data_IF_903169483875
#
_entry.id   IF_903169483875
#
_cell.length_a   1.000
_cell.length_b   1.000
_cell.length_c   1.000
_cell.angle_alpha   90.00
_cell.angle_beta   90.00
_cell.angle_gamma   90.00
#
_symmetry.space_group_name_H-M   'P 1'
#
loop_
_entity.id
_entity.type
_entity.pdbx_description
1 polymer ?
#
# COMPACT_ATOMS: atom_id res chain seq x y z
N UNK A 1 15.55 3.12 3.83
CA UNK A 1 16.33 2.48 4.44
C UNK A 1 15.91 1.19 5.62
N UNK A 2 15.14 1.80 6.48
CA UNK A 2 14.23 0.42 7.80
C UNK A 2 13.38 -0.16 7.01
N UNK A 3 12.70 0.39 5.51
CA UNK A 3 11.43 0.11 4.52
C UNK A 3 11.24 -1.92 4.99
N UNK A 4 12.51 -2.64 4.72
CA UNK A 4 12.69 -4.09 4.94
C UNK A 4 11.95 -4.40 5.59
N UNK A 5 12.76 -4.06 7.18
CA UNK A 5 12.54 -4.67 8.73
C UNK A 5 11.28 -3.70 9.00
N UNK A 6 10.38 -2.53 8.81
CA UNK A 6 9.11 -1.92 9.19
C UNK A 6 8.11 -3.12 8.26
N UNK A 7 8.09 -3.45 7.30
CA UNK A 7 7.71 -4.45 6.14
C UNK A 7 7.13 -6.15 7.09
N UNK A 8 8.75 -6.30 7.15
CA UNK A 8 8.53 -7.72 8.08
C UNK A 8 7.70 -7.73 9.27
N UNK A 9 7.64 -6.30 9.97
CA UNK A 9 7.26 -6.39 11.30
C UNK A 9 5.70 -6.00 10.95
N UNK A 10 5.57 -5.00 10.37
CA UNK A 10 3.97 -4.51 10.01
C UNK A 10 2.92 -5.92 9.17
N UNK A 11 3.73 -7.17 8.63
CA UNK A 11 3.64 -8.49 8.10
C UNK A 11 3.37 -9.40 9.03
N UNK A 12 3.48 -9.24 10.25
CA UNK A 12 4.21 -9.98 11.48
C UNK A 12 4.45 -11.11 10.95
N UNK A 13 5.91 -11.08 10.07
CA UNK A 13 6.90 -11.86 10.00
C UNK A 13 7.63 -11.92 11.68
N UNK A 14 7.43 -13.34 12.49
CA UNK A 14 8.21 -13.67 13.42
C UNK A 14 9.59 -14.22 13.47
N UNK A 15 9.93 -14.93 14.52
CA UNK A 15 11.44 -14.83 14.62
C UNK A 15 11.05 -17.13 13.67
N UNK A 16 10.22 -17.41 14.51
CA UNK A 16 10.04 -18.47 13.68
C UNK A 16 9.91 -18.33 11.95
N UNK A 17 9.27 -17.88 11.50
CA UNK A 17 9.06 -17.65 10.52
C UNK A 17 10.50 -17.01 9.44
N UNK A 18 11.23 -16.53 10.20
CA UNK A 18 12.24 -16.39 9.79
C UNK A 18 12.87 -18.03 10.03
N UNK A 19 13.50 -18.58 10.51
CA UNK A 19 14.14 -19.73 10.93
C UNK A 19 13.63 -20.96 10.03
N UNK A 20 12.07 -20.63 10.15
CA UNK A 20 11.38 -21.52 8.64
C UNK A 20 12.15 -22.17 7.35
N UNK A 21 12.47 -22.89 7.50
CA UNK A 21 13.04 -23.75 5.94
C UNK A 21 12.35 -23.63 5.18
N UNK A 22 12.50 -22.85 4.28
CA UNK A 22 11.62 -22.93 2.58
C UNK A 22 12.94 -23.47 1.73
N UNK A 23 12.89 -24.81 0.69
CA UNK A 23 13.86 -24.49 -0.13
C UNK A 23 13.08 -24.17 -1.65
N UNK A 24 13.44 -22.50 -1.49
CA UNK A 24 12.21 -22.34 -3.00
C UNK A 24 12.91 -22.94 -4.43
N UNK A 25 13.85 -23.45 -4.54
CA UNK A 25 14.22 -23.82 -5.51
C UNK A 25 13.55 -25.20 -5.98
N UNK A 26 12.87 -25.80 -5.17
CA UNK A 26 12.34 -27.27 -4.96
C UNK A 26 11.08 -26.95 -5.25
N UNK A 27 10.54 -25.72 -4.97
CA UNK A 27 8.99 -25.22 -5.29
C UNK A 27 8.88 -24.78 -7.01
N UNK A 28 10.03 -24.12 -7.48
CA UNK A 28 9.65 -23.94 -8.58
C UNK A 28 10.43 -24.74 -9.78
N UNK A 29 11.11 -26.06 -9.28
CA UNK A 29 11.43 -27.38 -10.16
C UNK A 29 9.65 -28.21 -9.95
N UNK A 30 9.28 -28.05 -9.23
CA UNK A 30 8.19 -29.08 -8.45
C UNK A 30 6.77 -28.45 -9.26
N UNK A 31 7.31 -26.93 -9.57
CA UNK A 31 5.46 -26.46 -9.63
C UNK A 31 5.14 -26.72 -11.13
N UNK A 32 3.13 -26.54 -10.95
CA UNK A 32 2.53 -26.64 -12.04
C UNK A 32 3.06 -26.29 -13.59
N UNK A 33 2.76 -26.60 -14.45
CA UNK A 33 3.17 -26.07 -15.94
C UNK A 33 2.58 -25.35 -16.71
N UNK A 34 1.01 -24.76 -15.58
CA UNK A 34 0.39 -24.35 -16.19
C UNK A 34 0.38 -22.86 -15.26
N UNK A 35 0.91 -22.96 -14.16
CA UNK A 35 1.66 -22.07 -13.70
C UNK A 35 2.62 -21.30 -14.01
N UNK A 36 3.71 -22.27 -14.38
CA UNK A 36 5.02 -21.87 -15.13
C UNK A 36 4.79 -20.69 -16.59
N UNK A 37 3.91 -21.37 -17.12
CA UNK A 37 3.72 -21.00 -18.53
C UNK A 37 3.05 -19.25 -18.09
N UNK A 38 1.89 -19.26 -17.56
CA UNK A 38 0.87 -18.10 -16.84
C UNK A 38 2.20 -17.15 -16.54
N UNK A 39 2.99 -17.25 -15.44
CA UNK A 39 3.99 -16.26 -14.87
C UNK A 39 5.28 -15.83 -15.96
N UNK A 40 5.46 -16.51 -16.66
CA UNK A 40 6.30 -16.60 -17.86
C UNK A 40 5.77 -15.73 -18.75
N UNK A 41 4.86 -15.49 -18.90
CA UNK A 41 3.86 -14.76 -20.05
C UNK A 41 3.67 -13.32 -19.76
N UNK A 42 3.05 -13.64 -18.20
CA UNK A 42 2.83 -11.67 -17.56
C UNK A 42 4.48 -11.29 -17.46
N UNK A 43 5.84 -12.13 -16.73
CA UNK A 43 6.83 -11.72 -16.31
C UNK A 43 7.38 -11.05 -17.34
N UNK A 44 7.77 -11.49 -18.48
CA UNK A 44 8.16 -11.34 -19.93
C UNK A 44 7.89 -10.26 -20.34
N UNK A 45 6.44 -9.89 -20.61
CA UNK A 45 6.06 -8.81 -20.81
C UNK A 45 6.03 -7.45 -19.56
N UNK A 46 6.86 -7.58 -18.81
CA UNK A 46 7.42 -6.33 -17.61
C UNK A 46 8.38 -5.68 -18.19
N UNK A 47 8.81 -4.10 -18.66
CA UNK A 47 9.31 -3.28 -19.13
C UNK A 47 11.13 -3.78 -18.20
N UNK A 48 11.68 -4.72 -17.67
CA UNK A 48 12.90 -4.75 -17.19
C UNK A 48 13.66 -4.88 -17.90
N UNK A 49 14.67 -4.02 -17.94
CA UNK A 49 15.49 -4.29 -18.94
C UNK A 49 16.78 -5.57 -18.38
N UNK A 50 16.53 -6.13 -17.45
CA UNK A 50 17.79 -6.81 -16.40
C UNK A 50 16.61 -8.16 -16.92
N UNK A 51 17.15 -9.11 -17.78
CA UNK A 51 17.14 -10.58 -17.68
C UNK A 51 16.96 -11.22 -16.15
N UNK A 52 18.20 -10.82 -15.28
CA UNK A 52 18.23 -11.64 -14.30
C UNK A 52 17.22 -11.31 -13.03
N UNK A 53 16.79 -9.95 -13.22
CA UNK A 53 15.78 -9.58 -12.49
C UNK A 53 14.34 -10.38 -12.92
N UNK A 54 14.17 -10.29 -14.11
CA UNK A 54 12.97 -11.63 -14.69
C UNK A 54 13.05 -12.61 -14.19
N UNK A 55 14.18 -13.51 -14.05
CA UNK A 55 14.19 -14.86 -13.08
C UNK A 55 13.81 -14.87 -12.00
N UNK A 56 14.52 -13.54 -11.31
CA UNK A 56 13.95 -13.97 -10.34
C UNK A 56 12.58 -13.76 -10.06
N UNK A 57 12.29 -12.59 -10.52
CA UNK A 57 11.07 -12.38 -10.21
C UNK A 57 9.94 -13.92 -10.42
N UNK A 58 9.75 -14.48 -11.72
CA UNK A 58 9.21 -15.68 -11.73
C UNK A 58 9.65 -16.52 -10.35
N UNK A 59 10.85 -16.73 -10.57
CA UNK A 59 10.95 -17.88 -9.65
C UNK A 59 10.25 -17.32 -7.92
N UNK A 60 10.37 -16.37 -7.47
CA UNK A 60 9.76 -15.47 -6.63
C UNK A 60 8.05 -15.79 -6.37
N UNK A 61 7.52 -15.76 -8.29
CA UNK A 61 6.03 -15.61 -7.59
C UNK A 61 5.65 -17.24 -8.04
N UNK A 62 6.96 -17.87 -8.50
CA UNK A 62 6.07 -19.81 -8.89
C UNK A 62 6.28 -20.06 -7.70
N UNK A 63 7.47 -19.91 -6.69
CA UNK A 63 7.75 -20.43 -5.39
C UNK A 63 6.51 -20.01 -4.74
N UNK A 64 6.36 -19.04 -4.30
CA UNK A 64 4.86 -18.21 -3.32
C UNK A 64 3.54 -19.04 -3.71
N UNK A 65 3.29 -19.18 -5.41
CA UNK A 65 2.05 -20.06 -5.60
C UNK A 65 1.97 -21.81 -5.67
N UNK A 66 2.98 -22.15 -5.56
CA UNK A 66 3.62 -23.25 -5.64
C UNK A 66 3.45 -24.38 -3.52
N UNK A 67 3.84 -22.94 -3.13
CA UNK A 67 4.19 -23.28 -1.55
C UNK A 67 2.44 -23.42 -0.92
N UNK A 68 1.56 -22.51 -1.76
CA UNK A 68 -0.06 -22.23 -1.46
C UNK A 68 -0.63 -22.72 -2.82
N UNK A 69 -0.26 -24.07 -3.23
CA UNK A 69 -0.67 -24.53 -4.26
C UNK A 69 -2.30 -25.19 -3.70
N UNK A 70 -2.55 -25.23 -3.27
CA UNK A 70 -4.11 -26.05 -1.94
C UNK A 70 -4.85 -24.94 -2.16
N UNK A 71 -4.19 -23.90 -1.67
CA UNK A 71 -5.49 -22.53 -1.42
C UNK A 71 -5.24 -21.73 -2.70
N UNK A 72 -4.59 -21.04 -3.28
CA UNK A 72 -4.65 -19.63 -4.49
C UNK A 72 -4.10 -20.40 -5.60
N UNK A 73 -4.39 -19.77 -6.28
CA UNK A 73 -4.50 -19.33 -7.79
C UNK A 73 -3.88 -18.39 -8.43
N UNK A 74 -2.47 -18.38 -8.93
CA UNK A 74 -2.21 -16.77 -10.13
C UNK A 74 -3.14 -16.11 -10.46
N UNK A 75 -3.02 -14.93 -10.25
CA UNK A 75 -3.60 -14.20 -11.51
C UNK A 75 -3.12 -12.95 -12.04
N UNK A 76 -3.41 -12.64 -13.55
CA UNK A 76 -2.54 -11.19 -13.73
C UNK A 76 -2.47 -10.03 -13.16
N UNK A 77 -0.85 -9.57 -13.02
CA UNK A 77 -0.93 -8.16 -12.25
C UNK A 77 -0.37 -8.65 -10.80
N UNK A 78 -0.53 -9.21 -10.31
CA UNK A 78 0.16 -10.07 -8.91
C UNK A 78 1.62 -9.93 -8.74
N UNK A 79 2.56 -10.11 -10.11
CA UNK A 79 3.80 -9.95 -11.01
C UNK A 79 4.23 -8.26 -10.21
N UNK A 80 2.87 -7.50 -10.58
CA UNK A 80 3.43 -6.31 -10.40
C UNK A 80 4.04 -6.03 -8.58
N UNK A 81 2.75 -6.30 -7.52
CA UNK A 81 3.25 -6.67 -6.40
C UNK A 81 4.63 -7.40 -6.02
N UNK A 82 4.76 -8.49 -6.78
CA UNK A 82 6.02 -8.97 -6.35
C UNK A 82 7.62 -8.46 -7.18
N UNK A 83 7.36 -7.65 -8.08
CA UNK A 83 8.09 -6.86 -8.57
C UNK A 83 8.54 -5.67 -7.25
N UNK A 84 7.47 -5.13 -6.61
CA UNK A 84 7.77 -4.35 -5.66
C UNK A 84 8.30 -4.74 -4.58
N UNK A 85 8.27 -6.10 -3.67
CA UNK A 85 9.07 -6.74 -2.95
C UNK A 85 10.30 -7.38 -3.46
N UNK A 86 10.64 -7.77 -4.39
CA UNK A 86 11.76 -7.67 -5.29
C UNK A 86 12.49 -6.91 -5.25
N UNK A 87 12.34 -5.65 -5.78
CA UNK A 87 13.56 -4.62 -5.85
C UNK A 87 13.37 -3.63 -4.43
N UNK A 88 12.57 -4.20 -3.66
CA UNK A 88 13.17 -3.65 -1.96
C UNK A 88 13.87 -4.42 -1.42
N UNK A 89 13.58 -5.95 -1.03
CA UNK A 89 14.37 -6.65 -0.25
C UNK A 89 15.39 -7.24 -1.50
N UNK A 90 15.43 -7.59 -2.24
CA UNK A 90 16.62 -8.45 -3.09
C UNK A 90 17.78 -7.30 -3.49
N UNK A 91 17.39 -6.24 -4.46
CA UNK A 91 18.22 -5.51 -5.11
C UNK A 91 19.16 -4.31 -4.39
N UNK A 92 19.02 -4.11 -3.30
CA UNK A 92 19.89 -2.75 -2.50
C UNK A 92 20.60 -3.66 -2.02
N UNK A 93 22.50 -3.84 -2.43
CA UNK A 93 23.73 -3.97 -1.62
C UNK A 93 23.35 -2.67 -0.51
N UNK A 94 23.50 -2.85 0.72
CA UNK A 94 23.72 -2.30 1.64
C UNK A 94 24.69 -2.15 2.62
N UNK A 95 25.41 -1.00 2.96
CA UNK A 95 26.19 -0.65 3.93
C UNK A 95 26.13 -0.62 4.90
N UNK A 96 26.76 -2.20 5.88
CA UNK A 96 26.52 -2.54 7.55
C UNK A 96 26.28 -1.15 8.33
N UNK A 97 26.97 -0.23 8.31
CA UNK A 97 26.60 0.63 8.92
C UNK A 97 25.31 1.38 9.40
N UNK A 98 24.69 2.05 8.35
CA UNK A 98 23.62 2.05 8.00
C UNK A 98 22.11 1.09 8.80
N UNK A 99 22.47 -0.40 8.48
CA UNK A 99 21.67 -1.45 9.51
C UNK A 99 21.58 -1.38 11.04
N UNK A 100 23.20 -0.87 11.37
CA UNK A 100 23.39 -0.52 13.01
C UNK A 100 22.79 0.22 13.60
N UNK A 101 22.83 1.82 13.04
CA UNK A 101 22.42 2.91 13.22
C UNK A 101 20.45 2.57 13.12
N UNK A 102 19.60 1.53 12.26
CA UNK A 102 18.37 1.63 12.16
C UNK A 102 18.10 0.58 13.42
N UNK A 103 18.52 -0.42 13.17
CA UNK A 103 18.28 -1.19 14.71
C UNK A 103 18.47 -0.14 15.92
N UNK A 104 19.94 0.38 16.04
CA UNK A 104 19.39 1.25 17.88
C UNK A 104 18.37 2.41 17.69
N UNK A 105 17.95 2.81 16.63
CA UNK A 105 16.55 3.35 16.91
C UNK A 105 14.99 2.11 16.96
N UNK A 106 15.42 1.43 16.45
CA UNK A 106 13.89 0.48 16.82
C UNK A 106 14.18 -0.39 17.61
N UNK A 107 15.41 -0.35 18.32
CA UNK A 107 15.62 -0.51 19.70
C UNK A 107 14.97 0.09 20.54
N UNK A 108 15.48 0.74 20.91
CA UNK A 108 14.81 2.52 21.29
C UNK A 108 13.50 2.74 21.94
N UNK A 109 12.75 2.30 20.61
CA UNK A 109 11.29 1.97 20.89
C UNK A 109 10.76 1.16 21.38
N UNK A 110 11.50 -0.08 21.89
CA UNK A 110 10.91 -1.22 22.14
C UNK A 110 12.13 -1.71 23.21
N UNK A 111 11.69 -1.82 24.88
CA UNK A 111 11.77 -3.18 25.68
C UNK A 111 11.73 -4.28 25.22
N UNK A 112 11.16 -4.85 24.45
CA UNK A 112 10.55 -6.05 23.56
C UNK A 112 11.80 -7.34 23.79
N UNK A 113 11.96 -7.91 24.43
CA UNK A 113 13.11 -9.08 23.78
C UNK A 113 12.76 -9.80 22.06
N UNK A 114 11.37 -9.75 21.66
CA UNK A 114 11.28 -10.44 20.89
C UNK A 114 11.75 -9.75 19.28
N UNK A 115 11.16 -8.27 19.20
CA UNK A 115 11.56 -7.27 18.56
C UNK A 115 13.28 -7.22 18.12
N UNK A 116 14.02 -7.13 19.52
CA UNK A 116 15.47 -7.36 19.06
C UNK A 116 15.76 -9.25 18.66
N UNK A 117 15.20 -9.73 19.04
CA UNK A 117 15.43 -11.60 18.21
C UNK A 117 15.53 -10.90 16.64
N UNK A 118 14.09 -10.28 16.53
CA UNK A 118 13.86 -10.12 15.12
C UNK A 118 14.56 -9.97 14.36
N UNK A 119 14.96 -8.17 14.73
CA UNK A 119 16.34 -7.37 14.50
C UNK A 119 17.53 -8.36 14.11
N UNK A 120 17.72 -9.26 14.75
CA UNK A 120 19.13 -9.61 14.58
C UNK A 120 18.98 -10.92 14.00
N UNK A 121 17.92 -11.47 13.72
CA UNK A 121 17.77 -12.70 12.53
C UNK A 121 17.48 -11.73 10.97
N UNK A 122 16.92 -10.81 10.93
CA UNK A 122 16.34 -10.39 10.29
C UNK A 122 17.66 -9.79 9.39
N UNK A 123 18.74 -9.08 10.32
CA UNK A 123 20.39 -8.60 9.99
C UNK A 123 20.67 -10.20 9.23
N UNK A 124 20.98 -11.01 9.91
CA UNK A 124 21.66 -12.26 9.79
C UNK A 124 21.21 -12.81 7.76
N UNK A 125 20.05 -12.60 8.35
CA UNK A 125 19.51 -13.38 6.88
C UNK A 125 19.84 -12.08 5.30
N UNK A 126 19.35 -10.72 5.91
CA UNK A 126 19.41 -9.83 4.56
C UNK A 126 20.79 -9.55 4.48
N UNK A 127 21.47 -9.90 4.75
CA UNK A 127 22.99 -9.95 4.78
C UNK A 127 23.65 -10.80 3.57
N UNK A 128 22.73 -11.90 2.99
CA UNK A 128 23.43 -12.98 2.28
C UNK A 128 22.19 -12.85 0.75
N UNK A 129 22.30 -13.22 -0.14
CA UNK A 129 21.71 -13.12 -1.26
C UNK A 129 20.28 -14.23 -1.28
N UNK A 130 20.75 -15.27 -0.48
CA UNK A 130 19.53 -16.48 -0.59
C UNK A 130 18.67 -15.91 0.71
N UNK A 131 19.45 -15.55 1.78
CA UNK A 131 18.11 -14.64 2.54
C UNK A 131 17.90 -13.33 2.43
N UNK A 132 18.53 -12.77 1.21
CA UNK A 132 16.92 -11.82 1.20
C UNK A 132 16.33 -12.32 0.50
N UNK A 133 15.88 -13.37 -0.38
CA UNK A 133 15.36 -13.69 -1.68
C UNK A 133 14.22 -14.64 -0.19
N UNK A 134 14.34 -15.31 0.51
CA UNK A 134 13.81 -16.20 1.91
C UNK A 134 13.00 -15.38 2.19
N UNK A 135 13.68 -13.76 3.20
CA UNK A 135 12.90 -13.05 3.98
C UNK A 135 12.04 -12.27 2.58
N UNK A 136 12.27 -11.89 1.22
CA UNK A 136 11.05 -11.52 0.12
C UNK A 136 9.76 -12.58 -0.08
N UNK A 137 10.19 -13.68 -0.16
CA UNK A 137 9.36 -14.93 -0.47
C UNK A 137 8.54 -14.94 1.18
N UNK A 138 8.57 -14.45 2.10
CA UNK A 138 7.73 -14.66 3.07
C UNK A 138 6.97 -13.54 3.39
N UNK A 139 7.59 -12.33 3.42
CA UNK A 139 7.03 -11.13 3.17
C UNK A 139 6.04 -10.72 2.14
N UNK A 140 6.46 -11.44 0.71
CA UNK A 140 5.18 -11.56 -0.12
C UNK A 140 4.10 -12.16 0.28
N UNK A 141 4.45 -13.33 0.56
CA UNK A 141 3.64 -14.58 1.18
C UNK A 141 2.50 -13.63 1.94
N UNK A 142 3.09 -13.50 2.89
CA UNK A 142 2.13 -12.53 4.09
C UNK A 142 1.29 -11.22 3.76
N UNK A 143 2.17 -10.76 2.56
CA UNK A 143 1.36 -9.45 2.18
C UNK A 143 -0.20 -10.38 1.45
N UNK A 144 0.27 -11.23 0.23
CA UNK A 144 -0.92 -11.73 -0.44
C UNK A 144 -1.86 -12.64 0.44
N UNK A 145 -1.52 -12.98 1.82
CA UNK A 145 -2.79 -13.61 2.32
C UNK A 145 -3.57 -12.29 3.22
N UNK A 146 -2.79 -11.55 3.71
CA UNK A 146 -3.24 -10.18 4.35
C UNK A 146 -3.97 -9.55 3.74
N UNK A 147 -3.50 -9.44 1.91
CA UNK A 147 -4.19 -8.08 1.38
C UNK A 147 -4.99 -8.64 -0.22
N UNK A 148 -4.47 -9.80 -0.86
CA UNK A 148 -4.29 -10.49 -1.87
C UNK A 148 -5.55 -11.35 -2.17
N UNK A 149 -5.62 -11.97 -0.86
CA UNK A 149 -7.13 -13.18 -0.48
C UNK A 149 -8.32 -13.29 -1.81
N UNK A 150 -8.95 -11.88 -1.14
CA UNK A 150 -9.76 -11.97 -1.70
C UNK A 150 -10.10 -12.45 -3.69
N UNK A 151 -8.36 -12.20 -4.44
CA UNK A 151 -8.90 -12.07 -5.70
C UNK A 151 -7.93 -13.36 -5.85
N UNK A 152 -7.19 -13.99 -5.25
CA UNK A 152 -6.11 -15.49 -5.07
C UNK A 152 -6.61 -16.63 -4.36
N UNK A 153 -7.67 -16.68 -4.03
CA UNK A 153 -8.23 -17.91 -3.37
C UNK A 153 -8.51 -18.67 -4.23
N UNK A 154 -8.33 -20.36 -4.83
CA UNK A 154 -8.84 -21.48 -4.96
C UNK A 154 -10.35 -21.51 -4.04
N UNK A 155 -11.12 -21.78 -5.06
CA UNK A 155 -12.52 -22.09 -4.57
C UNK A 155 -12.57 -23.87 -4.34
N UNK A 156 -13.19 -23.91 -3.48
CA UNK A 156 -13.53 -25.61 -3.04
C UNK A 156 -14.89 -25.31 -3.27
N UNK A 157 -15.78 -26.18 -3.88
CA UNK A 157 -16.95 -26.03 -4.42
C UNK A 157 -18.07 -25.44 -3.96
N UNK A 158 -18.22 -24.93 -2.84
CA UNK A 158 -19.28 -24.08 -1.69
C UNK A 158 -19.39 -22.84 -1.47
N UNK A 159 -18.49 -22.24 -1.73
CA UNK A 159 -18.43 -20.73 -1.23
C UNK A 159 -17.81 -19.56 -2.57
N UNK A 160 -18.61 -19.39 -3.81
CA UNK A 160 -17.78 -19.06 -4.62
C UNK A 160 -17.48 -17.23 -4.60
N UNK A 161 -16.21 -17.18 -4.23
CA UNK A 161 -15.93 -15.75 -4.47
C UNK A 161 -15.19 -15.62 -6.26
N UNK A 162 -16.15 -15.40 -6.78
CA UNK A 162 -16.35 -14.55 -8.07
C UNK A 162 -15.33 -13.16 -8.22
N UNK A 163 -14.27 -12.96 -9.23
CA UNK A 163 -13.83 -12.04 -9.25
C UNK A 163 -14.71 -10.73 -9.39
N UNK A 164 -16.16 -11.07 -10.08
CA UNK A 164 -16.85 -10.14 -10.38
C UNK A 164 -17.59 -9.84 -9.05
N UNK A 165 -17.69 -10.91 -8.35
CA UNK A 165 -18.72 -11.24 -6.80
C UNK A 165 -17.87 -10.11 -5.93
N UNK A 166 -16.45 -10.04 -5.77
CA UNK A 166 -15.34 -9.49 -5.38
C UNK A 166 -15.65 -8.04 -5.58
N UNK A 167 -15.32 -7.73 -6.90
CA UNK A 167 -15.40 -6.20 -7.73
C UNK A 167 -17.01 -5.56 -7.29
N UNK A 168 -18.12 -6.49 -7.62
CA UNK A 168 -19.24 -5.55 -7.42
C UNK A 168 -19.63 -4.75 -5.81
N UNK A 169 -18.97 -5.88 -4.61
CA UNK A 169 -18.75 -5.54 -3.03
C UNK A 169 -18.47 -4.05 -3.26
N UNK A 170 -16.72 -4.25 -3.85
CA UNK A 170 -16.17 -2.97 -3.62
C UNK A 170 -16.55 -1.91 -4.45
N UNK A 171 -17.41 -2.34 -5.54
CA UNK A 171 -17.93 -1.19 -5.97
C UNK A 171 -18.87 -0.30 -5.64
N UNK A 172 -19.85 -1.25 -5.07
CA UNK A 172 -21.02 -0.62 -4.01
C UNK A 172 -20.77 -0.15 -3.30
N UNK A 173 -19.36 -0.61 -2.16
CA UNK A 173 -19.10 0.57 -1.15
C UNK A 173 -18.07 1.46 -1.38
N UNK A 174 -17.45 1.31 -2.66
CA UNK A 174 -16.86 2.93 -3.28
C UNK A 174 -17.61 4.32 -3.59
N UNK A 175 -19.51 3.20 -4.26
CA UNK A 175 -20.64 4.13 -4.62
C UNK A 175 -20.93 4.75 -3.33
N UNK A 176 -21.60 3.94 -2.30
CA UNK A 176 -21.62 4.27 -0.78
C UNK A 176 -20.54 5.47 -0.28
N UNK A 177 -19.58 5.29 -0.13
CA UNK A 177 -18.55 6.51 0.18
C UNK A 177 -18.85 7.25 -0.36
N UNK A 178 -18.93 7.49 -2.30
CA UNK A 178 -18.93 8.88 -3.17
C UNK A 178 -20.32 9.45 -2.81
N UNK A 179 -21.53 8.92 -2.25
CA UNK A 179 -22.70 9.25 -1.95
C UNK A 179 -22.75 10.46 -0.81
N UNK A 180 -21.81 10.21 0.10
CA UNK A 180 -21.41 11.13 1.37
C UNK A 180 -20.68 12.45 0.69
N UNK A 181 -19.54 12.03 0.07
CA UNK A 181 -18.33 12.69 -0.31
C UNK A 181 -18.35 13.83 -1.42
N UNK A 182 -18.97 13.10 -2.26
CA UNK A 182 -19.28 13.72 -3.51
C UNK A 182 -20.74 13.12 -4.40
N UNK A 183 -21.47 13.33 -3.97
CA UNK A 183 -23.42 13.13 -4.49
C UNK A 183 -23.40 13.39 -5.79
N UNK A 184 -22.53 14.38 -6.44
CA UNK A 184 -22.37 14.98 -7.86
C UNK A 184 -21.97 13.21 -8.62
N UNK A 185 -20.86 12.94 -8.14
CA UNK A 185 -20.02 11.83 -8.96
C UNK A 185 -20.50 10.42 -8.74
N UNK A 186 -21.40 10.26 -7.30
CA UNK A 186 -21.92 9.05 -7.02
C UNK A 186 -23.39 9.39 -8.42
N UNK A 187 -24.47 9.80 -8.54
CA UNK A 187 -24.94 10.26 -9.31
C UNK A 187 -24.94 9.93 -10.74
N UNK A 188 -23.72 10.70 -11.10
CA UNK A 188 -23.36 10.36 -12.39
C UNK A 188 -23.16 8.97 -12.62
N UNK A 189 -21.90 7.86 -11.68
CA UNK A 189 -21.17 6.89 -11.87
C UNK A 189 -22.61 5.91 -11.81
N UNK A 190 -23.73 6.10 -10.90
CA UNK A 190 -25.13 5.50 -11.00
C UNK A 190 -25.87 5.13 -12.21
N UNK A 191 -25.60 6.62 -13.18
CA UNK A 191 -26.74 6.63 -13.95
C UNK A 191 -26.08 6.10 -15.48
N UNK A 192 -24.85 5.72 -15.32
CA UNK A 192 -23.99 4.98 -16.42
C UNK A 192 -24.61 3.58 -16.04
N UNK A 193 -24.62 3.17 -15.29
CA UNK A 193 -25.27 1.89 -14.87
C UNK A 193 -26.74 1.51 -16.06
N UNK A 194 -26.36 0.35 -16.70
CA UNK A 194 -28.22 -0.04 -17.40
C UNK A 194 -28.89 -0.72 -16.04
N UNK A 195 -29.89 -0.57 -16.83
CA UNK A 195 -31.23 -1.53 -15.34
C UNK A 195 -31.12 -2.59 -15.24
N UNK A 196 -30.53 -3.44 -14.07
CA UNK A 196 -30.31 -4.84 -13.88
C UNK A 196 -28.62 -5.39 -13.75
N UNK A 197 -28.18 -4.10 -14.25
CA UNK A 197 -26.62 -4.68 -14.57
C UNK A 197 -25.99 -4.08 -12.75
N UNK A 198 -25.21 -5.22 -12.86
CA UNK A 198 -23.80 -5.43 -11.15
C UNK A 198 -23.18 -3.86 -11.31
N UNK A 199 -22.50 -3.83 -9.90
CA UNK A 199 -22.10 -2.35 -9.85
C UNK A 199 -20.39 -2.53 -10.62
N UNK A 200 -20.22 -3.72 -10.30
CA UNK A 200 -19.18 -4.18 -11.08
C UNK A 200 -18.89 -3.68 -12.83
N UNK A 201 -19.94 -3.56 -13.26
CA UNK A 201 -19.85 -3.46 -14.93
C UNK A 201 -19.25 -2.05 -15.10
N UNK A 202 -19.80 -0.94 -14.26
CA UNK A 202 -19.74 0.86 -13.90
C UNK A 202 -18.12 0.93 -13.38
N UNK A 203 -17.50 0.34 -13.14
CA UNK A 203 -16.55 -0.14 -12.05
C UNK A 203 -15.51 -1.17 -12.57
N UNK A 204 -15.39 -1.25 -13.92
CA UNK A 204 -13.86 -2.31 -13.91
C UNK A 204 -12.96 -1.87 -13.78
N UNK A 205 -12.75 -0.46 -14.67
CA UNK A 205 -11.22 0.25 -14.73
C UNK A 205 -10.65 0.13 -13.19
N UNK A 206 -11.18 -0.35 -12.17
CA UNK A 206 -10.82 -0.55 -10.81
C UNK A 206 -10.15 -1.29 -10.87
N UNK A 207 -10.29 -2.39 -11.29
CA UNK A 207 -9.80 -3.75 -11.34
C UNK A 207 -8.33 -4.27 -11.04
N UNK A 208 -7.67 -2.70 -12.29
CA UNK A 208 -6.14 -3.13 -12.07
C UNK A 208 -5.64 -2.69 -11.01
N UNK A 209 -6.43 -1.53 -10.57
CA UNK A 209 -5.99 -0.89 -9.24
C UNK A 209 -5.38 -0.99 -8.22
N UNK A 210 -6.52 -2.28 -7.86
CA UNK A 210 -6.78 -2.90 -6.63
C UNK A 210 -6.31 -4.13 -6.97
N UNK A 211 -5.85 -5.09 -7.82
CA UNK A 211 -4.49 -5.82 -7.80
C UNK A 211 -3.62 -6.17 -7.63
N UNK A 212 -3.34 -4.50 -8.31
CA UNK A 212 -1.50 -4.08 -8.62
C UNK A 212 -1.10 -3.06 -7.17
N UNK A 213 -2.21 -3.01 -6.21
CA UNK A 213 -1.80 -2.17 -5.92
C UNK A 213 -1.81 -0.52 -5.70
N UNK A 214 -2.09 -0.12 -7.18
CA UNK A 214 -1.41 0.67 -7.95
C UNK A 214 -0.64 1.04 -8.72
N UNK A 215 0.77 -0.01 -8.61
CA UNK A 215 1.42 -0.15 -8.57
C UNK A 215 1.92 -0.39 -10.02
N UNK A 216 0.82 -0.28 -10.92
CA UNK A 216 1.03 -0.75 -12.40
C UNK A 216 0.59 0.67 -13.22
N UNK A 217 -0.16 1.73 -12.52
CA UNK A 217 -0.65 2.80 -12.92
C UNK A 217 -0.01 3.76 -12.69
N UNK A 218 1.31 3.50 -11.23
CA UNK A 218 2.20 4.77 -11.28
C UNK A 218 3.51 4.39 -12.42
N UNK A 219 3.71 5.64 -12.80
CA UNK A 219 5.05 5.72 -13.79
C UNK A 219 6.72 5.02 -13.16
N UNK A 220 7.00 4.24 -13.68
CA UNK A 220 8.10 3.88 -13.06
C UNK A 220 9.13 4.79 -12.72
N UNK A 221 9.43 6.00 -13.35
CA UNK A 221 10.04 7.09 -12.65
C UNK A 221 9.77 7.26 -11.02
N UNK A 222 8.52 7.04 -10.94
CA UNK A 222 8.10 7.42 -9.17
C UNK A 222 8.67 6.25 -8.55
N UNK A 223 9.36 5.40 -8.66
CA UNK A 223 9.57 4.52 -7.39
C UNK A 223 8.96 4.76 -6.14
N UNK A 224 9.71 5.60 -5.20
CA UNK A 224 9.20 6.51 -4.34
C UNK A 224 7.55 6.35 -3.96
N UNK A 225 7.07 6.92 -5.20
CA UNK A 225 5.49 7.05 -4.36
C UNK A 225 5.12 5.37 -4.65
N UNK A 226 5.29 4.98 -5.33
CA UNK A 226 4.76 2.93 -5.19
C UNK A 226 5.12 2.81 -3.64
N UNK A 227 6.72 2.94 -3.00
CA UNK A 227 6.49 2.92 -1.77
C UNK A 227 5.79 3.33 -0.68
N UNK A 228 5.86 4.45 -0.80
CA UNK A 228 4.77 5.10 -0.18
C UNK A 228 3.47 5.01 0.05
N UNK A 229 2.69 4.46 -1.09
CA UNK A 229 1.53 4.02 -1.12
C UNK A 229 1.39 2.18 -0.32
N UNK A 230 2.50 1.79 -0.81
CA UNK A 230 2.47 0.32 0.22
C UNK A 230 3.28 0.76 1.41
N UNK A 231 3.71 1.49 2.28
CA UNK A 231 3.79 1.75 3.00
C UNK A 231 2.48 2.21 3.98
N UNK A 232 1.37 2.50 3.61
CA UNK A 232 0.39 3.23 3.76
C UNK A 232 -0.78 2.20 3.86
N UNK A 233 -0.42 1.08 2.89
CA UNK A 233 -1.10 -0.03 2.47
C UNK A 233 -0.92 -0.88 3.83
N UNK A 234 0.25 -1.40 3.97
CA UNK A 234 0.55 -2.47 4.99
C UNK A 234 0.73 -1.70 6.39
N UNK A 235 0.68 -0.75 6.60
CA UNK A 235 0.44 -0.02 7.69
C UNK A 235 -1.00 0.00 8.40
N UNK A 236 -1.72 -0.23 7.36
CA UNK A 236 -3.30 0.19 7.86
C UNK A 236 -4.30 -1.30 7.57
N UNK A 237 -5.52 -1.12 7.85
CA UNK A 237 -6.85 -2.14 7.18
C UNK A 237 -6.34 -2.26 6.20
N UNK A 238 -6.71 -3.19 5.52
CA UNK A 238 -6.61 -3.53 3.86
C UNK A 238 -8.09 -3.33 3.20
N UNK A 239 -8.98 -2.75 3.96
CA UNK A 239 -10.29 -2.04 3.20
C UNK A 239 -9.39 -0.91 2.82
N UNK A 240 -8.18 0.13 3.28
CA UNK A 240 -8.02 1.14 2.42
C UNK A 240 -7.76 1.24 1.38
N UNK A 241 -7.44 0.02 0.60
CA UNK A 241 -7.98 0.51 -0.63
C UNK A 241 -9.03 0.59 -1.32
N UNK A 242 -9.94 0.43 -0.82
CA UNK A 242 -11.49 1.43 -1.68
C UNK A 242 -11.44 2.50 -0.89
N UNK A 243 -11.11 3.22 0.03
CA UNK A 243 -10.95 4.75 0.35
C UNK A 243 -10.01 5.02 -0.18
N UNK A 244 -8.63 5.03 -0.82
CA UNK A 244 -8.17 5.15 -1.78
C UNK A 244 -8.74 5.45 -2.97
N UNK A 245 -9.26 4.25 -3.87
CA UNK A 245 -10.07 4.43 -5.18
C UNK A 245 -11.37 5.22 -4.94
N UNK A 246 -11.84 5.41 -3.99
CA UNK A 246 -13.04 6.65 -3.94
C UNK A 246 -11.85 8.42 -4.03
N UNK A 247 -10.70 8.06 -2.98
CA UNK A 247 -10.33 9.83 -2.83
C UNK A 247 -9.40 10.01 -4.64
N UNK A 248 -9.31 8.81 -5.11
CA UNK A 248 -8.80 9.20 -6.46
C UNK A 248 -9.70 9.75 -7.30
N UNK A 249 -11.18 8.70 -7.47
CA UNK A 249 -12.21 9.20 -8.49
C UNK A 249 -12.35 10.34 -8.10
N UNK A 250 -12.95 10.94 -6.81
CA UNK A 250 -13.32 12.46 -6.45
C UNK A 250 -12.01 13.38 -7.19
N UNK A 251 -11.01 13.20 -6.36
CA UNK A 251 -9.74 14.19 -7.10
C UNK A 251 -9.90 14.73 -8.50
N UNK A 252 -10.23 13.01 -9.70
CA UNK A 252 -10.61 13.58 -11.05
C UNK A 252 -11.38 13.68 -11.11
N UNK A 253 -12.70 14.20 -10.80
CA UNK A 253 -13.69 14.53 -10.94
C UNK A 253 -14.03 15.46 -12.36
N UNK A 254 -13.23 16.90 -12.01
CA UNK A 254 -13.30 18.03 -12.93
C UNK A 254 -12.42 17.47 -14.25
N UNK A 255 -11.20 16.67 -13.85
CA UNK A 255 -10.38 16.10 -15.18
C UNK A 255 -11.52 15.16 -15.88
N UNK A 256 -12.06 14.58 -15.35
CA UNK A 256 -12.93 13.40 -15.88
C UNK A 256 -14.31 14.01 -17.05
N UNK A 257 -14.91 15.15 -16.11
CA UNK A 257 -15.94 15.65 -16.78
C UNK A 257 -15.81 16.87 -18.01
N UNK A 258 -14.62 17.71 -17.45
CA UNK A 258 -13.70 17.84 -19.12
C UNK A 258 -13.44 17.23 -19.80
N UNK A 259 -13.01 16.06 -19.73
CA UNK A 259 -12.43 14.87 -21.13
C UNK A 259 -13.90 14.34 -21.72
N UNK A 260 -14.97 14.21 -21.13
CA UNK A 260 -16.37 13.67 -21.22
C UNK A 260 -16.80 14.84 -22.33
N UNK A 261 -16.86 16.24 -21.68
CA UNK A 261 -17.65 17.46 -22.60
C UNK A 261 -16.26 17.77 -24.09
N UNK A 262 -15.38 16.93 -23.84
CA UNK A 262 -14.68 16.77 -25.31
C UNK A 262 -15.31 16.23 -26.31
N UNK A 263 -16.05 15.06 -25.85
CA UNK A 263 -16.56 13.76 -26.47
C UNK A 263 -18.08 14.08 -26.85
N UNK A 264 -18.73 14.46 -25.93
CA UNK A 264 -19.94 14.73 -25.48
C UNK A 264 -20.71 15.85 -26.16
N UNK A 265 -19.88 16.52 -25.75
CA UNK A 265 -20.73 18.41 -25.42
C UNK A 265 -21.05 18.58 -24.33
N UNK A 266 -21.79 20.01 -24.09
CA UNK A 266 -22.31 20.32 -22.89
C UNK A 266 -23.38 20.08 -22.80
N UNK A 267 -23.91 19.10 -23.68
CA UNK A 267 -25.10 18.85 -23.40
C UNK A 267 -25.38 16.98 -23.24
N UNK A 268 -23.94 16.92 -22.31
CA UNK A 268 -24.44 15.57 -21.59
C UNK A 268 -25.64 14.80 -21.34
N UNK A 269 -26.51 15.86 -21.20
CA UNK A 269 -28.16 15.39 -19.86
C UNK A 269 -28.66 14.93 -21.73
N UNK A 270 -28.58 14.87 -22.49
CA UNK A 270 -29.45 14.03 -23.94
C UNK A 270 -28.67 12.74 -24.07
N UNK A 271 -27.88 12.54 -24.18
CA UNK A 271 -27.21 10.46 -24.45
C UNK A 271 -28.06 10.16 -23.13
N UNK A 272 -28.32 9.05 -23.30
CA UNK A 272 -28.33 7.94 -22.35
C UNK A 272 -26.89 7.80 -21.54
N UNK A 273 -26.88 7.93 -20.25
CA UNK A 273 -25.67 8.23 -19.66
C UNK A 273 -24.41 6.97 -19.52
N UNK A 274 -24.97 5.65 -19.84
CA UNK A 274 -24.80 4.83 -20.15
C UNK A 274 -23.54 4.53 -21.08
N UNK A 275 -23.88 4.99 -22.70
CA UNK A 275 -22.86 5.31 -23.96
C UNK A 275 -22.03 6.05 -23.27
N UNK A 276 -21.65 6.41 -22.24
CA UNK A 276 -20.60 7.45 -21.57
C UNK A 276 -19.25 6.16 -21.13
N UNK A 277 -19.87 5.05 -20.51
CA UNK A 277 -18.96 4.61 -20.04
C UNK A 277 -17.74 3.75 -20.50
N UNK A 278 -17.77 3.78 -22.12
CA UNK A 278 -16.56 3.19 -22.77
C UNK A 278 -15.35 4.38 -22.66
N UNK A 279 -15.94 5.23 -22.73
CA UNK A 279 -15.12 6.73 -22.48
C UNK A 279 -14.67 7.00 -20.79
N UNK A 280 -15.08 6.76 -19.96
CA UNK A 280 -14.80 6.75 -18.84
C UNK A 280 -13.82 5.73 -18.25
N UNK A 281 -14.20 5.07 -18.84
CA UNK A 281 -13.51 2.90 -18.66
C UNK A 281 -11.98 3.82 -19.47
N UNK A 282 -12.14 4.14 -20.64
CA UNK A 282 -11.20 5.06 -21.26
C UNK A 282 -9.91 5.75 -20.49
N UNK A 283 -10.78 6.91 -19.75
CA UNK A 283 -10.15 7.22 -19.35
C UNK A 283 -9.49 6.89 -17.86
N UNK A 284 -9.47 6.22 -17.09
CA UNK A 284 -9.12 6.05 -16.01
C UNK A 284 -8.30 4.49 -16.10
N UNK A 285 -8.16 4.45 -17.39
CA UNK A 285 -7.40 3.04 -17.74
C UNK A 285 -6.09 3.70 -17.96
N UNK A 286 -6.30 4.76 -18.51
CA UNK A 286 -4.88 5.10 -19.14
C UNK A 286 -4.30 7.02 -18.10
N UNK A 287 -5.27 6.98 -16.87
CA UNK A 287 -4.78 7.73 -15.97
C UNK A 287 -3.54 7.42 -15.32
N UNK A 288 -2.20 8.07 -15.56
CA UNK A 288 -0.95 8.28 -14.77
C UNK A 288 -1.08 8.77 -13.42
N UNK A 289 -1.33 7.98 -12.52
CA UNK A 289 -1.79 8.46 -11.01
C UNK A 289 -1.03 9.34 -10.51
N UNK A 290 0.37 8.88 -11.33
CA UNK A 290 2.17 9.48 -10.27
C UNK A 290 1.42 11.49 -10.19
N UNK A 291 0.56 12.14 -10.82
CA UNK A 291 0.84 13.17 -10.77
C UNK A 291 -0.23 13.85 -9.48
N UNK A 292 -1.74 12.72 -9.20
CA UNK A 292 -2.08 13.32 -8.33
C UNK A 292 -1.75 13.31 -6.99
N UNK A 293 -2.53 14.44 -5.66
CA UNK A 293 -1.84 14.79 -4.62
C UNK A 293 -1.95 13.70 -3.33
N UNK A 294 -1.54 12.92 -3.84
CA UNK A 294 -1.17 11.33 -2.69
C UNK A 294 -1.32 11.44 -1.19
N UNK A 295 -0.19 12.80 -1.24
CA UNK A 295 -0.61 13.17 0.46
C UNK A 295 -2.00 13.61 0.98
N UNK A 296 -2.58 14.40 -0.02
CA UNK A 296 -4.12 14.67 0.38
C UNK A 296 -5.00 13.57 0.36
N UNK A 297 -4.69 12.59 -0.76
CA UNK A 297 -5.43 11.41 -0.90
C UNK A 297 -5.06 10.47 0.31
N UNK A 298 -3.94 9.87 0.85
CA UNK A 298 -3.45 9.15 1.97
C UNK A 298 -4.76 10.01 3.16
N UNK A 299 -4.18 11.12 3.04
CA UNK A 299 -4.79 11.59 4.70
C UNK A 299 -6.52 11.80 4.60
N UNK A 300 -6.97 11.71 3.93
CA UNK A 300 -8.77 11.63 3.59
C UNK A 300 -8.97 10.36 3.60
N UNK A 301 -8.28 9.56 3.48
CA UNK A 301 -8.59 8.43 2.96
C UNK A 301 -8.57 7.31 3.99
N UNK A 302 -7.39 8.02 5.31
CA UNK A 302 -7.51 7.25 6.14
C UNK A 302 -8.37 7.95 7.13
N UNK A 303 -8.43 9.11 7.40
CA UNK A 303 -9.88 9.96 8.35
C UNK A 303 -11.16 9.15 8.07
N UNK A 304 -11.02 8.81 6.39
CA UNK A 304 -12.79 8.50 6.25
C UNK A 304 -12.43 7.09 6.91
N UNK A 305 -11.34 6.18 6.38
CA UNK A 305 -11.39 4.85 7.18
C UNK A 305 -11.96 4.81 9.19
N UNK A 306 -11.24 5.36 9.18
CA UNK A 306 -11.21 5.75 10.76
C UNK A 306 -12.76 6.44 11.71
N UNK A 307 -13.01 6.97 10.78
CA UNK A 307 -14.50 7.58 10.82
C UNK A 307 -15.74 6.55 10.34
N UNK A 308 -15.37 5.60 9.46
CA UNK A 308 -16.20 4.35 9.03
C UNK A 308 -16.60 3.21 10.03
N UNK A 309 -18.13 2.90 9.47
CA UNK A 309 -18.68 1.67 10.67
C UNK A 309 -18.02 1.01 9.55
N UNK A 310 -16.45 0.18 9.64
CA UNK A 310 -16.16 -0.86 8.56
C UNK A 310 -16.43 -2.06 8.27
N UNK A 311 -17.44 -2.25 9.57
CA UNK A 311 -18.15 -3.56 9.26
C UNK A 311 -19.69 -3.88 8.70
N UNK A 312 -20.14 -2.53 8.06
CA UNK A 312 -21.38 -2.39 7.00
C UNK A 312 -21.04 -2.28 5.75
N UNK A 313 -19.65 -2.12 5.20
CA UNK A 313 -19.15 -2.65 3.72
C UNK A 313 -19.41 -3.78 3.62
N UNK A 314 -19.69 -4.00 2.10
CA UNK A 314 -20.30 -5.20 1.86
C UNK A 314 -18.98 -6.41 1.42
N UNK A 315 -17.77 -5.61 1.62
CA UNK A 315 -16.82 -5.88 1.13
C UNK A 315 -16.14 -6.16 1.97
N UNK A 316 -16.42 -6.05 3.01
CA UNK A 316 -15.52 -6.15 4.44
C UNK A 316 -15.33 -7.48 4.92
N UNK A 317 -16.41 -8.62 5.03
CA UNK A 317 -15.85 -10.00 4.92
C UNK A 317 -14.98 -10.72 3.85
N UNK A 318 -14.63 -10.14 2.74
CA UNK A 318 -13.83 -10.63 1.93
C UNK A 318 -12.38 -10.75 2.55
N UNK A 319 -11.91 -9.97 3.06
CA UNK A 319 -10.20 -10.01 3.61
C UNK A 319 -10.84 -10.81 5.20
N UNK A 320 -11.79 -11.53 5.44
CA UNK A 320 -11.66 -12.29 7.07
C UNK A 320 -11.02 -11.38 8.16
N UNK A 321 -11.19 -10.37 8.25
CA UNK A 321 -11.15 -9.10 9.48
C UNK A 321 -11.42 -9.42 10.80
N UNK A 322 -12.40 -10.38 10.81
CA UNK A 322 -12.98 -10.91 12.30
C UNK A 322 -11.72 -12.08 12.67
N UNK A 323 -11.07 -12.83 12.36
CA UNK A 323 -10.92 -14.09 12.96
C UNK A 323 -9.13 -13.32 12.76
N UNK A 324 -8.18 -12.39 12.52
CA UNK A 324 -7.02 -11.90 12.66
C UNK A 324 -6.72 -10.64 12.63
N UNK A 325 -7.30 -9.62 12.81
CA UNK A 325 -7.18 -8.25 12.83
C UNK A 325 -7.12 -7.49 13.65
N UNK A 326 -7.54 -7.50 15.06
CA UNK A 326 -7.96 -7.02 16.13
C UNK A 326 -6.48 -6.20 16.62
N UNK A 327 -5.75 -7.05 17.18
CA UNK A 327 -4.07 -6.30 16.95
C UNK A 327 -3.66 -5.15 16.43
N UNK A 328 -3.73 -5.31 14.70
CA UNK A 328 -3.39 -4.05 13.87
C UNK A 328 -3.64 -2.30 13.94
N UNK A 329 -4.76 -2.38 15.06
CA UNK A 329 -5.11 -0.84 15.47
C UNK A 329 -3.97 -0.56 16.47
N UNK A 330 -3.39 -1.23 16.87
CA UNK A 330 -2.66 -0.51 18.39
C UNK A 330 -1.30 -0.36 18.25
N UNK A 331 -0.60 -1.36 17.28
CA UNK A 331 1.03 -0.77 16.77
C UNK A 331 0.82 0.00 16.05
N UNK A 332 0.04 0.59 14.92
CA UNK A 332 0.09 1.73 14.20
C UNK A 332 -0.51 2.95 15.30
N UNK A 333 -1.35 2.81 16.00
CA UNK A 333 -1.82 3.71 16.90
C UNK A 333 -0.09 4.26 17.82
N UNK A 334 0.26 2.93 18.07
CA UNK A 334 1.37 2.81 19.54
C UNK A 334 2.80 3.79 18.59
N UNK A 335 2.78 3.51 17.27
CA UNK A 335 4.02 4.09 16.46
C UNK A 335 3.50 5.83 16.46
N UNK A 336 2.26 6.17 15.91
CA UNK A 336 2.24 7.50 15.76
C UNK A 336 2.04 8.04 16.86
N UNK A 337 1.53 7.96 17.82
CA UNK A 337 1.18 8.26 18.99
C UNK A 337 3.17 8.74 19.61
N UNK A 338 3.56 7.64 19.38
CA UNK A 338 5.07 8.03 19.97
C UNK A 338 5.98 8.74 18.95
N UNK A 339 5.45 8.86 17.57
CA UNK A 339 6.16 9.63 16.70
C UNK A 339 5.55 11.45 17.23
N UNK A 340 4.35 11.12 17.44
CA UNK A 340 4.29 12.71 17.84
C UNK A 340 4.45 13.45 18.85
N UNK A 341 4.73 12.33 19.85
CA UNK A 341 5.03 12.67 21.44
C UNK A 341 6.71 12.97 21.18
N UNK A 342 7.57 12.23 20.29
CA UNK A 342 8.82 12.63 20.37
C UNK A 342 9.02 14.09 19.14
N UNK A 343 7.81 14.49 18.49
CA UNK A 343 8.37 15.83 18.07
C UNK A 343 7.73 17.02 18.55
N UNK A 344 6.63 16.85 19.20
CA UNK A 344 6.63 17.36 21.05
C UNK A 344 7.60 17.48 21.46
N UNK A 345 8.12 16.64 21.88
CA UNK A 345 10.09 16.91 23.02
C UNK A 345 10.75 17.36 22.55
N UNK A 346 11.09 17.43 20.39
CA UNK A 346 11.45 18.23 19.83
C UNK A 346 11.31 19.68 19.64
N UNK A 347 9.59 19.97 19.88
CA UNK A 347 9.54 21.38 19.67
C UNK A 347 9.76 22.09 20.90
N UNK A 348 9.25 21.44 22.21
CA UNK A 348 9.70 21.65 23.50
C UNK A 348 11.21 22.01 23.97
N UNK A 349 11.82 21.24 23.20
CA UNK A 349 13.57 21.50 23.78
C UNK A 349 13.80 22.29 22.61
N UNK A 350 13.23 23.00 21.16
CA UNK A 350 13.73 23.99 20.90
C UNK A 350 13.19 25.24 21.12
N UNK A 351 11.84 25.00 21.80
CA UNK A 351 11.23 26.16 22.28
C UNK A 351 12.02 26.73 24.01
N UNK A 352 12.83 25.99 24.24
CA UNK A 352 13.55 25.87 25.86
C UNK A 352 14.43 26.83 25.07
N UNK A 353 15.54 26.21 24.15
CA UNK A 353 16.71 26.67 24.14
C UNK A 353 16.69 28.04 23.31
N UNK A 354 15.75 28.24 22.43
CA UNK A 354 14.91 29.56 21.85
C UNK A 354 14.84 30.71 23.57
N UNK A 355 14.18 30.24 24.02
CA UNK A 355 13.21 30.60 25.68
C UNK A 355 15.00 31.14 26.40
N UNK A 356 15.78 30.10 26.51
CA UNK A 356 17.56 30.60 27.41
C UNK A 356 18.10 31.38 26.08
N UNK A 357 17.79 31.49 24.61
CA UNK A 357 18.99 32.24 23.70
C UNK A 357 18.36 33.47 24.00
N UNK A 358 17.24 33.95 23.78
CA UNK A 358 16.46 35.10 24.36
C UNK A 358 16.72 35.68 25.24
N UNK A 359 16.24 35.40 26.55
CA UNK A 359 16.91 35.23 28.14
C UNK A 359 18.07 36.08 28.01
N UNK A 360 19.48 35.24 27.14
CA UNK A 360 20.97 35.69 26.90
C UNK A 360 20.75 36.83 26.56
N UNK A 361 20.26 36.95 25.19
CA UNK A 361 20.87 38.00 24.63
C UNK A 361 19.95 39.65 25.67
N UNK A 362 19.04 39.53 25.76
CA UNK A 362 18.01 39.95 27.00
C UNK A 362 18.55 40.46 28.25
N UNK A 363 19.35 39.70 28.77
CA UNK A 363 20.41 39.61 30.12
C UNK A 363 21.69 40.64 29.11
N UNK A 364 22.53 40.18 28.17
CA UNK A 364 23.46 40.96 27.47
C UNK A 364 22.88 42.62 27.62
N UNK A 365 21.83 42.61 26.59
CA UNK A 365 21.45 43.81 26.87
C UNK A 365 20.98 44.96 27.79
N UNK A 366 20.58 44.24 29.28
CA UNK A 366 20.55 44.54 30.83
C UNK A 366 21.63 44.97 30.77
N UNK A 367 22.90 44.47 30.78
CA UNK A 367 23.98 44.68 31.40
C UNK A 367 24.53 45.87 30.75
N UNK A 368 24.68 45.90 29.13
CA UNK A 368 24.92 46.88 28.55
C UNK A 368 24.11 48.15 29.02
N UNK A 369 23.11 48.40 29.60
CA UNK A 369 22.37 49.61 29.92
C UNK A 369 22.80 49.88 30.86
N UNK A 370 23.00 48.54 32.42
CA UNK A 370 23.72 49.61 33.50
C UNK A 370 25.40 49.89 33.59
N UNK A 371 26.05 49.16 32.69
CA UNK A 371 27.89 49.58 32.35
C UNK A 371 27.43 50.73 31.76
N UNK A 372 26.61 51.14 30.50
CA UNK A 372 26.67 53.17 30.15
C UNK A 372 25.77 54.17 31.21
N UNK A 373 24.77 53.50 32.31
CA UNK A 373 24.64 54.41 33.56
C UNK A 373 25.52 54.69 34.02
N UNK A 374 26.52 53.77 34.51
CA UNK A 374 27.72 54.51 35.77
C UNK A 374 28.90 54.82 34.79
N UNK A 375 28.74 55.23 33.83
CA UNK A 375 29.94 56.26 33.08
C UNK A 375 29.52 57.22 32.09
N UNK A 376 28.62 58.02 32.46
CA UNK A 376 27.84 59.06 31.67
C UNK A 376 27.45 60.12 32.77
#
# INVERSE_FOLDING_TARGET
>A
MNRRFIWCMLLKINVDDINRRVILHDLVRNADKTLVKQVNCDVDRCNSPNNAFKIKLKHLIISVFSYRKEHFSYIQGIHEIGRVFLTLFHEHKQNILDIKKSIFKLTQFSDNNEIIALSKALKMKLSTGKGRMDICFKAFDKFLIAYSTPYIYKHDCLTEINIESTLSKIASDVLHLLNHDSPTLHNFFINLKEKNESESKICMFILPWIITYFSHNVSRTSDKLIYYIFDHVISNNPLLIIFLVKEILIQCQWELFDFLEKYFGSETHGSSEHEMYPFVHLYFQNLDISSLKWDVIIDNSQKSLLNSRISKLNSYDLWNIDNKCTQNFKVNLIFRIRASQNTMIYYTLIFTIFSIAISFIVNEFGFSKVIRNEYS
#
